data_IF_328948038579
#
_entry.id   IF_328948038579
#
_cell.length_a   1.000
_cell.length_b   1.000
_cell.length_c   1.000
_cell.angle_alpha   90.00
_cell.angle_beta   90.00
_cell.angle_gamma   90.00
#
_symmetry.space_group_name_H-M   'P 1'
#
loop_
_entity.id
_entity.type
_entity.pdbx_description
1 polymer ?
#
# COMPACT_ATOMS: atom_id res chain seq x y z
N UNK A 1 -7.21 3.36 0.25
CA UNK A 1 -7.66 2.26 0.52
C UNK A 1 -6.44 1.82 1.87
N UNK A 2 -7.48 1.13 2.54
CA UNK A 2 -6.54 0.97 3.82
C UNK A 2 -6.36 -0.48 4.00
N UNK A 3 -5.23 -1.38 3.55
CA UNK A 3 -4.49 -2.68 3.33
C UNK A 3 -4.03 -3.28 4.67
N UNK A 4 -4.71 -4.43 5.27
CA UNK A 4 -4.33 -4.65 6.38
C UNK A 4 -4.58 -6.28 6.35
N UNK A 5 -4.28 -6.68 5.41
CA UNK A 5 -3.87 -7.60 5.06
C UNK A 5 -2.53 -8.42 3.80
N UNK A 6 -2.11 -9.81 4.54
CA UNK A 6 -1.34 -10.18 3.43
C UNK A 6 -1.86 -11.34 2.35
N UNK A 7 -3.05 -11.54 2.70
CA UNK A 7 -3.97 -12.56 2.15
C UNK A 7 -3.88 -12.07 -0.03
N UNK A 8 -3.46 -13.20 -0.66
CA UNK A 8 -3.01 -12.83 -2.08
C UNK A 8 -4.38 -12.32 -2.26
N UNK A 9 -5.81 -13.38 -2.18
CA UNK A 9 -6.95 -12.87 -2.65
C UNK A 9 -7.76 -11.49 -2.08
N UNK A 10 -7.13 -10.96 -1.69
CA UNK A 10 -7.38 -9.90 -1.17
C UNK A 10 -6.39 -8.67 -1.25
N UNK A 11 -5.09 -8.59 -1.15
CA UNK A 11 -3.91 -7.90 -1.95
C UNK A 11 -4.17 -7.41 -3.54
N UNK A 12 -4.24 -8.80 -3.91
CA UNK A 12 -3.88 -8.58 -5.50
C UNK A 12 -5.15 -7.87 -6.11
N UNK A 13 -6.48 -8.16 -5.71
CA UNK A 13 -7.62 -6.80 -6.43
C UNK A 13 -7.06 -5.91 -5.64
N UNK A 14 -7.02 -5.50 -4.76
CA UNK A 14 -6.60 -4.41 -3.96
C UNK A 14 -5.92 -3.08 -4.96
N UNK A 15 -4.62 -3.92 -4.90
CA UNK A 15 -3.54 -3.28 -5.87
C UNK A 15 -3.80 -3.05 -7.29
N UNK A 16 -4.68 -4.24 -7.79
CA UNK A 16 -5.19 -3.87 -9.25
C UNK A 16 -5.80 -2.75 -9.61
N UNK A 17 -6.92 -2.54 -8.38
CA UNK A 17 -7.72 -1.45 -8.71
C UNK A 17 -7.53 -0.44 -8.34
N UNK A 18 -6.09 -0.17 -7.20
CA UNK A 18 -4.59 1.35 -6.97
C UNK A 18 -4.77 1.56 -8.72
N UNK A 19 -4.02 0.24 -9.10
CA UNK A 19 -2.92 0.69 -10.29
C UNK A 19 -4.46 1.20 -11.43
N UNK A 20 -5.50 0.83 -11.92
CA UNK A 20 -6.30 1.09 -12.58
C UNK A 20 -7.20 2.06 -12.35
N UNK A 21 -7.34 2.77 -11.30
CA UNK A 21 -7.62 4.09 -10.69
C UNK A 21 -6.97 5.13 -10.92
N UNK A 22 -5.39 4.75 -10.45
CA UNK A 22 -4.43 5.76 -10.53
C UNK A 22 -3.84 5.79 -12.45
N UNK A 23 -3.89 4.63 -13.13
CA UNK A 23 -3.98 5.04 -14.90
C UNK A 23 -4.69 5.88 -15.40
N UNK A 24 -6.13 5.74 -14.86
CA UNK A 24 -6.93 6.63 -15.33
C UNK A 24 -7.21 7.82 -14.44
N UNK A 25 -6.06 8.60 -13.77
CA UNK A 25 -5.84 9.96 -13.54
C UNK A 25 -6.45 10.30 -11.89
N UNK A 26 -7.27 8.68 -11.34
CA UNK A 26 -7.42 9.48 -10.07
C UNK A 26 -6.64 9.05 -9.24
N UNK A 27 -7.15 10.01 -7.98
CA UNK A 27 -6.00 10.15 -6.97
C UNK A 27 -6.21 9.34 -5.87
N UNK A 28 -5.14 8.03 -5.91
CA UNK A 28 -4.87 7.09 -5.06
C UNK A 28 -4.32 6.88 -3.92
N UNK A 29 -4.67 6.59 -2.51
CA UNK A 29 -4.01 6.46 -1.47
C UNK A 29 -3.90 5.13 -0.97
N UNK A 30 -2.87 4.25 -0.78
CA UNK A 30 -2.64 2.88 -0.54
C UNK A 30 -2.20 3.22 1.67
N UNK A 31 -2.79 2.98 1.97
CA UNK A 31 -2.32 3.16 3.16
C UNK A 31 -2.00 1.75 4.41
N UNK A 32 -0.87 0.79 4.36
CA UNK A 32 -0.48 -0.28 4.16
C UNK A 32 -0.34 -0.74 6.44
N UNK A 33 -0.91 -1.51 6.64
CA UNK A 33 -1.03 -1.64 7.99
C UNK A 33 -0.76 -2.84 8.54
N UNK A 34 -0.49 -3.20 10.02
CA UNK A 34 -0.73 -4.67 10.25
C UNK A 34 -0.28 -5.76 9.11
N UNK A 35 -0.87 -6.54 9.09
CA UNK A 35 -0.46 -7.72 7.78
C UNK A 35 0.20 -6.96 6.62
N UNK A 36 -0.74 -6.51 6.33
CA UNK A 36 -0.68 -5.40 4.90
C UNK A 36 1.01 -4.82 5.04
N UNK A 37 1.77 -4.64 5.56
CA UNK A 37 2.82 -4.11 5.78
C UNK A 37 3.67 -5.11 5.33
N UNK A 38 3.40 -6.04 5.10
CA UNK A 38 3.98 -7.43 4.38
C UNK A 38 4.18 -6.88 2.63
N UNK A 39 3.19 -6.16 2.18
CA UNK A 39 2.75 -5.76 0.67
C UNK A 39 4.10 -4.87 0.19
N UNK A 40 3.85 -3.85 0.94
CA UNK A 40 5.49 -3.07 0.71
C UNK A 40 6.79 -3.48 1.17
N UNK A 41 6.98 -4.42 1.29
CA UNK A 41 8.58 -5.14 1.25
C UNK A 41 9.13 -5.48 -0.02
N UNK A 42 10.64 -5.60 -0.11
CA UNK A 42 10.46 -5.91 -1.76
C UNK A 42 10.60 -6.75 -1.91
N UNK A 43 10.65 -8.16 -1.12
CA UNK A 43 10.20 -9.51 -0.62
C UNK A 43 8.95 -9.71 -1.10
N UNK A 44 7.99 -8.88 -1.11
CA UNK A 44 6.53 -9.16 -1.48
C UNK A 44 6.25 -10.19 -2.53
N UNK A 45 6.50 -10.37 -3.29
CA UNK A 45 6.70 -10.40 -4.53
C UNK A 45 7.15 -11.80 -4.47
N UNK A 46 7.74 -12.63 -3.22
CA UNK A 46 8.87 -13.93 -2.82
C UNK A 46 7.75 -14.54 -1.69
N UNK A 47 6.75 -13.84 -0.86
CA UNK A 47 5.93 -14.20 -0.07
C UNK A 47 4.03 -14.15 -0.35
N UNK A 48 4.18 -13.53 -1.10
CA UNK A 48 2.75 -13.07 -1.13
C UNK A 48 2.30 -13.63 -2.63
N UNK A 49 2.22 -14.57 -3.08
CA UNK A 49 2.25 -15.70 -4.36
C UNK A 49 0.77 -15.42 -5.27
N UNK A 50 0.49 -15.18 -6.04
CA UNK A 50 -1.05 -15.66 -6.88
C UNK A 50 -0.69 -16.41 -7.62
N UNK A 51 -1.27 -17.56 -8.40
CA UNK A 51 -1.07 -18.32 -9.66
C UNK A 51 -1.22 -17.59 -10.88
N UNK A 52 -0.63 -17.56 -11.83
CA UNK A 52 -0.70 -16.43 -12.60
C UNK A 52 -0.26 -15.14 -12.65
N UNK A 53 -0.37 -14.60 -11.66
CA UNK A 53 -0.40 -13.04 -11.46
C UNK A 53 1.19 -12.83 -10.80
N UNK A 54 1.33 -11.33 -11.67
CA UNK A 54 2.96 -11.02 -11.48
C UNK A 54 3.14 -10.93 -10.60
N UNK A 55 4.63 -10.80 -9.93
CA UNK A 55 4.66 -10.41 -8.64
C UNK A 55 4.23 -9.17 -8.03
N UNK A 56 4.22 -9.48 -6.84
CA UNK A 56 3.60 -8.64 -6.25
C UNK A 56 4.31 -7.33 -5.71
N UNK A 57 4.90 -7.23 -5.52
CA UNK A 57 6.50 -5.82 -5.16
C UNK A 57 6.79 -5.23 -6.83
N UNK A 58 6.24 -5.80 -7.78
CA UNK A 58 6.34 -5.26 -9.68
C UNK A 58 5.01 -4.67 -9.64
N UNK A 59 4.28 -5.34 -9.07
CA UNK A 59 2.64 -4.62 -8.87
C UNK A 59 2.68 -3.15 -8.23
N UNK A 60 3.24 -3.70 -7.21
CA UNK A 60 3.27 -1.84 -6.40
C UNK A 60 4.02 -1.02 -6.57
N UNK A 61 4.98 -1.52 -7.49
CA UNK A 61 6.14 -0.26 -7.97
C UNK A 61 5.16 0.23 -9.40
N UNK A 62 4.57 -0.65 -10.05
CA UNK A 62 3.52 -0.10 -11.28
C UNK A 62 2.41 0.69 -10.77
N UNK A 63 1.95 0.62 -9.61
CA UNK A 63 1.03 1.38 -8.74
C UNK A 63 1.24 3.15 -8.66
N UNK A 64 2.68 3.07 -7.93
CA UNK A 64 3.53 3.95 -7.66
C UNK A 64 3.89 4.75 -8.85
N UNK A 65 4.47 4.26 -10.07
CA UNK A 65 4.59 4.82 -11.13
C UNK A 65 3.38 5.19 -12.00
N UNK A 66 2.47 4.59 -11.85
CA UNK A 66 1.32 5.51 -12.57
C UNK A 66 0.49 6.92 -11.63
N UNK A 67 0.93 7.03 -10.53
CA UNK A 67 0.95 8.14 -9.53
C UNK A 67 0.33 7.90 -8.15
N UNK A 68 0.00 6.50 -7.77
CA UNK A 68 -0.93 6.20 -6.67
C UNK A 68 0.66 6.58 -5.91
N UNK A 69 -0.13 6.79 -4.24
CA UNK A 69 0.84 7.16 -3.31
C UNK A 69 0.34 5.72 -2.52
N UNK A 70 1.32 5.38 -2.01
CA UNK A 70 1.78 4.11 -1.13
C UNK A 70 2.61 4.40 0.05
N UNK A 71 2.00 4.18 1.14
CA UNK A 71 2.02 4.60 2.56
C UNK A 71 2.66 3.36 3.30
N UNK A 72 3.51 3.03 4.22
CA UNK A 72 3.37 2.36 5.78
C UNK A 72 3.57 3.21 6.61
N UNK A 73 2.02 2.38 7.70
CA UNK A 73 1.76 2.80 8.83
C UNK A 73 3.54 2.33 10.03
N UNK A 74 3.65 3.88 10.55
CA UNK A 74 4.49 3.99 11.33
C UNK A 74 4.05 4.61 12.23
N UNK A 75 3.45 4.10 13.55
CA UNK A 75 3.35 4.42 15.21
C UNK A 75 4.23 4.71 15.73
N UNK A 76 5.46 3.98 15.21
CA UNK A 76 6.63 4.18 16.29
C UNK A 76 7.66 4.48 15.22
N UNK A 77 9.06 4.58 15.00
CA UNK A 77 10.32 3.84 14.44
C UNK A 77 10.71 2.65 14.78
N UNK A 78 10.71 2.48 16.02
CA UNK A 78 11.09 1.61 16.67
C UNK A 78 10.52 0.61 16.41
N UNK A 79 9.02 0.32 16.29
CA UNK A 79 8.01 -0.62 15.72
C UNK A 79 8.17 -0.86 14.39
N UNK A 80 8.71 -0.08 13.80
CA UNK A 80 9.58 -0.59 12.14
C UNK A 80 10.47 -0.77 12.32
N UNK A 81 11.32 -0.74 13.18
CA UNK A 81 13.12 -1.88 13.49
C UNK A 81 12.44 -3.01 13.16
N UNK A 82 11.22 -3.09 14.70
CA UNK A 82 11.10 -4.62 14.89
C UNK A 82 10.40 -5.64 13.75
N UNK A 83 9.89 -4.24 13.04
CA UNK A 83 9.17 -5.46 11.93
C UNK A 83 9.89 -5.56 10.70
N UNK A 84 11.52 -5.23 10.75
CA UNK A 84 12.36 -5.25 9.85
C UNK A 84 12.05 -4.16 8.81
N UNK A 85 11.32 -3.23 8.69
CA UNK A 85 11.08 -2.30 7.91
C UNK A 85 11.61 -0.97 7.95
N UNK A 86 12.58 -0.78 6.58
CA UNK A 86 13.54 0.53 6.75
C UNK A 86 13.61 0.21 5.23
N UNK A 87 14.55 1.74 5.18
CA UNK A 87 14.73 2.01 3.47
C UNK A 87 15.76 1.01 2.64
N UNK A 88 16.28 0.38 3.24
CA UNK A 88 16.82 -1.21 2.52
C UNK A 88 15.93 -2.08 2.22
N UNK A 89 14.58 -2.29 2.61
CA UNK A 89 13.85 -3.69 2.87
C UNK A 89 12.40 -2.92 2.08
N UNK A 90 11.95 -1.78 2.35
CA UNK A 90 11.14 -1.14 1.77
C UNK A 90 11.17 -1.15 0.13
N UNK A 91 10.45 -1.38 -0.41
CA UNK A 91 9.51 -0.90 -2.24
C UNK A 91 10.11 0.79 -2.49
N UNK A 92 11.26 1.15 -3.53
CA UNK A 92 11.26 2.74 -3.45
C UNK A 92 10.16 3.46 -3.67
N UNK A 93 9.97 4.70 -3.07
CA UNK A 93 8.95 4.91 -3.46
C UNK A 93 7.47 5.08 -2.34
N UNK A 94 7.29 3.88 -1.49
CA UNK A 94 6.96 3.69 -0.48
C UNK A 94 6.90 5.02 0.72
N UNK A 95 6.30 5.40 1.18
CA UNK A 95 6.19 7.01 2.07
C UNK A 95 5.91 6.23 3.64
N UNK A 96 6.43 6.55 4.35
CA UNK A 96 6.29 6.28 6.05
C UNK A 96 4.96 7.44 6.65
N UNK A 97 4.13 7.32 6.99
CA UNK A 97 2.57 7.90 7.69
C UNK A 97 1.92 7.61 8.82
N UNK A 98 1.71 8.34 9.72
CA UNK A 98 1.20 8.05 10.55
C UNK A 98 -0.07 7.74 10.57
N UNK A 99 -0.92 7.64 11.25
CA UNK A 99 -2.23 8.07 11.45
C UNK A 99 -3.18 9.12 11.60
N UNK A 100 -2.57 10.16 11.46
CA UNK A 100 -2.82 11.57 11.42
C UNK A 100 -2.39 12.13 10.06
N UNK A 101 -1.45 11.64 9.46
CA UNK A 101 -1.38 11.65 8.13
C UNK A 101 -2.24 11.47 7.44
N UNK A 102 -2.48 9.47 8.10
CA UNK A 102 -3.66 9.25 6.39
C UNK A 102 -4.71 9.53 6.66
N UNK A 103 -5.27 10.29 7.67
CA UNK A 103 -6.49 11.20 8.30
C UNK A 103 -6.56 12.10 7.49
N UNK A 104 -5.40 13.02 7.65
CA UNK A 104 -5.26 14.49 6.48
C UNK A 104 -5.54 14.48 5.11
N UNK A 105 -5.43 12.81 4.52
CA UNK A 105 -5.96 12.82 3.36
C UNK A 105 -7.26 11.62 3.06
N UNK A 106 -7.41 11.35 4.40
CA UNK A 106 -9.13 10.27 4.01
C UNK A 106 -9.88 11.28 4.50
N UNK A 107 -10.23 12.00 5.27
CA UNK A 107 -11.02 12.79 5.76
C UNK A 107 -11.32 13.50 4.04
N UNK A 108 -10.44 14.57 3.73
CA UNK A 108 -11.08 15.23 2.44
C UNK A 108 -11.29 14.43 1.56
N UNK A 109 -11.22 13.06 0.81
CA UNK A 109 -11.24 12.48 -0.19
C UNK A 109 -12.67 12.04 -0.14
N UNK A 110 -13.40 11.52 1.07
CA UNK A 110 -14.54 11.38 1.61
C UNK A 110 -15.06 12.45 1.62
N UNK A 111 -14.95 13.27 2.17
CA UNK A 111 -15.76 14.03 1.95
C UNK A 111 -16.16 15.11 0.52
N UNK A 112 -15.25 15.30 -0.52
CA UNK A 112 -15.23 15.12 -1.49
C UNK A 112 -16.02 13.88 -2.77
N UNK A 113 -16.67 13.22 -2.13
CA UNK A 113 -16.96 11.76 -2.63
C UNK A 113 -16.45 10.86 -2.72
N UNK A 114 -15.05 11.45 -2.89
CA UNK A 114 -14.21 9.77 -3.06
C UNK A 114 -14.38 8.55 -1.81
N UNK A 115 -13.60 7.25 -2.34
CA UNK A 115 -14.09 6.16 -1.44
C UNK A 115 -13.33 5.77 -0.87
N UNK A 116 -13.02 5.19 0.56
CA UNK A 116 -12.27 4.86 1.89
C UNK A 116 -12.75 3.26 1.69
N UNK A 117 -11.94 2.30 1.50
CA UNK A 117 -12.24 0.60 1.40
C UNK A 117 -10.78 0.15 2.43
N UNK A 118 -11.33 -0.92 2.90
CA UNK A 118 -10.27 -1.58 4.39
C UNK A 118 -10.58 -2.99 3.37
N UNK A 119 -9.13 -3.61 3.04
CA UNK A 119 -8.83 -4.62 2.60
C UNK A 119 -7.85 -5.54 3.18
#
# INVERSE_FOLDING_TARGET
>A
MVVVSNDPTRVYPAVTLALGAAALGTKVHLYCTMSGLDVIKKDAGEKIKMAGMPALDQYVRDAIGAGATVCACAPSTQMLEQLGINESTIIPGVKIEDVVGFLNNALPAAKDGGIVLFV
#
